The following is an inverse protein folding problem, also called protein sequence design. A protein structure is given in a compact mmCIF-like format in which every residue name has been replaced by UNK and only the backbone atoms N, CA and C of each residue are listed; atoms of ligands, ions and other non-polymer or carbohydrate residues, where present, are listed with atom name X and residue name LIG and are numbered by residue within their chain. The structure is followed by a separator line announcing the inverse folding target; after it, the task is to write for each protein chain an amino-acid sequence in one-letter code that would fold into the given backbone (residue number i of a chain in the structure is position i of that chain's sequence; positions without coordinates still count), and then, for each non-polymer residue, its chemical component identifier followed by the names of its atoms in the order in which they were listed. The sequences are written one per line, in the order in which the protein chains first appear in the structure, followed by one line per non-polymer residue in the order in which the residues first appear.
data_IF_995314119589
#
_entry.id   IF_995314119589
#
_cell.length_a   1.000
_cell.length_b   1.000
_cell.length_c   1.000
_cell.angle_alpha   90.00
_cell.angle_beta   90.00
_cell.angle_gamma   90.00
#
_symmetry.space_group_name_H-M   'P 1'
#
loop_
_entity.id
_entity.type
_entity.pdbx_description
1 polymer ?
#
# COMPACT_ATOMS: atom_id res chain seq x y z
N UNK A 1 21.96 -25.40 54.86
CA UNK A 1 22.35 -24.76 56.22
C UNK A 1 22.56 -23.32 55.88
N UNK A 2 21.93 -22.16 57.09
CA UNK A 2 22.26 -21.03 57.21
C UNK A 2 23.78 -20.73 57.38
N UNK A 3 24.26 -19.84 56.31
CA UNK A 3 25.46 -19.10 56.90
C UNK A 3 25.42 -18.29 58.09
N UNK A 4 26.68 -17.71 58.42
CA UNK A 4 26.82 -16.98 59.49
C UNK A 4 26.81 -15.65 58.78
N UNK A 5 27.31 -15.32 57.43
CA UNK A 5 27.48 -14.37 56.94
C UNK A 5 26.35 -13.78 55.57
N UNK A 6 26.83 -12.91 54.70
CA UNK A 6 25.82 -12.71 53.80
C UNK A 6 26.64 -13.47 52.97
N UNK A 7 25.56 -14.33 51.70
CA UNK A 7 26.30 -14.57 50.52
C UNK A 7 25.69 -14.14 49.52
N UNK A 8 26.44 -13.44 48.51
CA UNK A 8 26.77 -13.23 47.33
C UNK A 8 26.66 -14.11 46.31
N UNK A 9 25.35 -14.03 45.69
CA UNK A 9 25.10 -14.52 44.55
C UNK A 9 25.12 -14.12 43.42
N UNK A 10 26.27 -14.74 41.98
CA UNK A 10 25.75 -14.37 40.87
C UNK A 10 25.11 -14.82 39.57
N UNK A 11 24.53 -14.46 38.72
CA UNK A 11 23.15 -15.16 37.84
C UNK A 11 24.16 -15.07 36.50
N UNK A 12 23.63 -15.85 35.64
CA UNK A 12 24.17 -16.09 34.19
C UNK A 12 23.69 -14.57 33.09
N UNK A 13 22.78 -13.76 33.85
CA UNK A 13 22.23 -12.36 32.87
C UNK A 13 23.23 -11.79 33.59
N UNK A 14 24.60 -11.41 34.59
CA UNK A 14 24.67 -10.80 35.13
C UNK A 14 24.55 -9.64 36.92
N UNK A 15 22.97 -10.43 37.04
CA UNK A 15 22.46 -10.04 37.68
C UNK A 15 23.07 -10.81 39.47
N UNK A 16 22.85 -10.01 40.27
CA UNK A 16 23.44 -10.56 41.77
C UNK A 16 21.87 -10.43 42.55
N UNK A 17 21.90 -11.41 43.69
CA UNK A 17 21.07 -11.51 45.04
C UNK A 17 22.14 -11.65 45.76
N UNK A 18 21.51 -11.41 47.15
CA UNK A 18 22.16 -11.45 48.32
C UNK A 18 21.45 -12.28 49.45
N UNK A 19 21.75 -13.91 49.57
CA UNK A 19 21.21 -14.33 50.73
C UNK A 19 21.54 -13.92 52.04
N UNK A 20 21.00 -13.11 53.40
CA UNK A 20 20.92 -12.57 53.97
C UNK A 20 22.08 -13.97 55.20
N UNK A 21 22.76 -13.28 56.13
CA UNK A 21 23.29 -14.12 57.25
C UNK A 21 22.19 -14.75 58.31
N UNK A 22 21.70 -15.94 58.51
CA UNK A 22 20.75 -16.77 59.01
C UNK A 22 19.55 -17.02 57.99
N UNK A 23 19.64 -16.45 56.58
CA UNK A 23 18.78 -16.90 55.79
C UNK A 23 19.16 -18.67 54.99
N UNK A 24 18.06 -18.73 54.14
CA UNK A 24 18.71 -19.85 53.18
C UNK A 24 18.44 -19.90 52.18
N UNK A 25 17.83 -18.88 51.87
CA UNK A 25 17.55 -18.56 50.28
C UNK A 25 17.03 -16.55 50.19
N UNK A 26 16.99 -16.48 49.23
CA UNK A 26 16.61 -14.57 48.97
C UNK A 26 16.26 -14.74 46.96
N UNK A 27 15.38 -13.61 47.19
CA UNK A 27 14.45 -13.42 45.71
C UNK A 27 15.25 -12.71 45.22
N UNK A 28 15.52 -12.92 43.40
CA UNK A 28 16.12 -12.43 42.56
C UNK A 28 15.20 -11.71 41.79
N UNK A 29 15.09 -10.63 41.18
CA UNK A 29 13.43 -9.97 40.47
C UNK A 29 14.61 -9.34 39.27
N UNK A 30 14.35 -10.28 38.30
CA UNK A 30 15.14 -9.60 37.05
C UNK A 30 14.22 -8.60 36.49
N UNK A 31 15.44 -7.50 35.85
CA UNK A 31 14.75 -6.90 34.80
C UNK A 31 13.29 -7.05 33.99
N UNK A 32 12.08 -6.39 33.88
CA UNK A 32 11.39 -6.38 33.41
C UNK A 32 11.75 -6.71 32.03
N UNK A 33 11.30 -7.00 30.52
CA UNK A 33 11.63 -7.55 29.49
C UNK A 33 11.11 -6.34 28.48
N UNK A 34 9.63 -5.21 29.12
CA UNK A 34 9.11 -4.47 28.43
C UNK A 34 8.21 -5.23 27.15
N UNK A 35 6.77 -4.33 27.59
CA UNK A 35 5.51 -4.46 26.58
C UNK A 35 5.70 -4.00 25.62
N UNK A 36 4.99 -4.99 24.52
CA UNK A 36 5.43 -4.26 22.88
C UNK A 36 4.46 -4.89 22.33
N UNK A 37 4.01 -4.95 20.88
CA UNK A 37 2.70 -5.12 19.88
C UNK A 37 3.36 -6.72 19.25
N UNK A 38 4.35 -7.73 19.64
CA UNK A 38 5.09 -8.55 19.10
C UNK A 38 5.18 -9.78 20.31
N UNK A 39 5.12 -11.26 19.47
CA UNK A 39 4.95 -12.42 19.81
C UNK A 39 6.56 -12.19 20.51
N UNK A 40 6.90 -11.96 21.05
CA UNK A 40 8.65 -12.58 21.87
C UNK A 40 8.77 -13.19 23.52
N UNK A 41 7.60 -13.07 24.17
CA UNK A 41 7.48 -14.09 25.07
C UNK A 41 7.87 -15.29 25.11
N UNK A 42 8.65 -15.77 26.48
CA UNK A 42 9.01 -17.21 26.39
C UNK A 42 9.63 -17.05 27.34
N UNK A 43 10.94 -18.71 27.93
CA UNK A 43 11.38 -18.94 28.94
C UNK A 43 12.68 -17.92 29.69
N UNK A 44 12.33 -17.44 30.59
CA UNK A 44 13.77 -16.78 30.89
C UNK A 44 14.48 -17.72 31.99
N UNK A 45 15.85 -18.10 31.18
CA UNK A 45 16.52 -19.26 32.22
C UNK A 45 17.44 -18.67 32.66
N UNK A 46 17.93 -18.56 34.12
CA UNK A 46 19.09 -18.14 34.62
C UNK A 46 20.05 -19.24 35.82
N UNK A 47 21.22 -19.49 35.39
CA UNK A 47 21.80 -20.09 36.44
C UNK A 47 22.65 -19.74 37.21
N UNK A 48 23.07 -19.90 38.33
CA UNK A 48 23.99 -19.33 39.11
C UNK A 48 25.51 -20.10 38.37
N UNK A 49 26.16 -18.73 38.24
CA UNK A 49 27.64 -18.43 37.82
C UNK A 49 28.72 -18.57 38.46
N UNK A 50 28.35 -17.66 40.09
CA UNK A 50 29.53 -17.86 41.46
C UNK A 50 28.29 -17.31 42.57
N UNK A 51 29.36 -17.96 43.61
CA UNK A 51 28.58 -17.32 45.19
C UNK A 51 30.05 -17.08 45.96
N UNK A 52 29.91 -16.06 46.71
CA UNK A 52 31.10 -16.16 47.56
C UNK A 52 30.76 -15.06 49.09
N UNK A 53 31.29 -15.22 49.73
CA UNK A 53 31.24 -14.73 51.04
C UNK A 53 32.49 -13.69 51.36
N UNK A 54 32.54 -12.23 51.20
CA UNK A 54 33.76 -11.38 51.69
C UNK A 54 34.51 -12.01 52.49
N UNK A 55 35.76 -12.49 52.13
CA UNK A 55 37.44 -12.56 52.85
C UNK A 55 36.84 -14.05 53.22
N UNK A 56 36.21 -14.54 53.46
CA UNK A 56 36.34 -16.11 53.05
C UNK A 56 36.15 -16.79 52.19
N UNK A 57 36.71 -18.23 52.41
CA UNK A 57 36.74 -19.36 51.26
C UNK A 57 36.13 -20.33 51.76
N UNK A 58 35.36 -21.23 51.02
CA UNK A 58 34.38 -22.05 51.41
C UNK A 58 35.20 -23.27 51.38
N UNK A 59 35.35 -24.43 52.07
CA UNK A 59 35.75 -25.64 52.35
C UNK A 59 35.50 -26.54 50.59
N UNK A 60 34.28 -26.15 50.44
CA UNK A 60 33.65 -27.26 49.00
C UNK A 60 31.98 -26.75 48.74
N UNK A 61 32.48 -25.43 48.11
CA UNK A 61 31.09 -24.79 47.42
C UNK A 61 30.60 -25.79 45.86
N UNK A 62 29.61 -25.91 45.67
CA UNK A 62 28.83 -26.83 44.84
C UNK A 62 28.04 -26.43 43.90
N UNK A 63 28.40 -25.38 42.75
CA UNK A 63 26.96 -24.79 42.12
C UNK A 63 26.15 -25.43 41.69
N UNK A 64 24.82 -25.32 42.03
CA UNK A 64 23.82 -26.34 40.85
C UNK A 64 24.60 -25.80 39.19
N UNK A 65 23.96 -26.54 37.99
CA UNK A 65 24.25 -26.58 36.57
C UNK A 65 22.76 -26.24 35.86
N UNK A 66 21.80 -27.07 37.06
CA UNK A 66 19.88 -26.72 36.79
C UNK A 66 19.79 -25.34 36.82
N UNK A 67 19.04 -24.68 35.47
CA UNK A 67 18.47 -23.38 35.41
C UNK A 67 17.21 -23.40 36.51
N UNK A 68 16.90 -22.16 36.98
CA UNK A 68 15.96 -21.60 37.15
C UNK A 68 15.09 -20.72 36.01
N UNK A 69 13.86 -21.50 35.73
CA UNK A 69 13.18 -21.00 34.46
C UNK A 69 11.98 -20.78 34.95
N UNK A 70 11.77 -19.11 34.58
CA UNK A 70 10.18 -18.74 34.56
C UNK A 70 9.59 -18.36 32.94
N UNK A 71 8.58 -18.70 32.85
CA UNK A 71 8.04 -18.44 31.51
C UNK A 71 7.47 -16.79 31.68
N UNK A 72 7.76 -16.54 30.59
CA UNK A 72 7.41 -14.68 30.41
C UNK A 72 6.24 -15.04 28.79
N UNK A 73 4.65 -14.42 29.15
CA UNK A 73 3.81 -14.52 28.46
C UNK A 73 3.76 -12.80 27.89
N UNK A 74 3.13 -12.81 26.58
CA UNK A 74 3.21 -11.52 25.97
C UNK A 74 1.59 -10.80 26.57
N UNK A 75 0.94 -10.36 26.50
CA UNK A 75 -0.06 -8.92 27.13
C UNK A 75 -0.46 -9.56 25.58
N UNK A 76 -1.89 -9.13 25.57
CA UNK A 76 -2.23 -8.94 23.72
C UNK A 76 -2.87 -7.36 23.61
N UNK A 77 -1.66 -7.12 22.69
CA UNK A 77 -1.94 -5.52 22.25
C UNK A 77 -2.32 -5.79 20.38
N UNK A 78 -3.18 -5.32 20.09
CA UNK A 78 -3.82 -5.13 19.10
C UNK A 78 -3.16 -4.15 18.20
N UNK A 79 -3.02 -3.90 16.99
CA UNK A 79 -2.47 -3.09 15.87
C UNK A 79 -3.50 -3.17 14.90
N UNK A 80 -4.14 -2.01 14.80
CA UNK A 80 -5.40 -1.99 13.39
C UNK A 80 -4.64 -1.38 12.40
N UNK A 81 -4.63 -1.65 11.37
CA UNK A 81 -4.36 -1.16 9.62
C UNK A 81 -5.38 -0.44 9.02
N UNK A 82 -5.83 0.27 8.34
CA UNK A 82 -6.80 0.90 7.86
C UNK A 82 -6.23 1.86 6.42
N UNK A 83 -7.16 2.07 5.56
CA UNK A 83 -7.20 3.07 4.87
C UNK A 83 -8.33 3.83 4.41
N UNK A 84 -7.65 5.24 4.26
CA UNK A 84 -8.92 6.21 3.78
C UNK A 84 -8.70 6.17 1.98
N UNK A 85 -9.26 7.19 1.21
CA UNK A 85 -9.20 8.58 0.22
C UNK A 85 -9.20 9.93 0.81
N UNK A 86 -7.99 10.48 -0.18
CA UNK A 86 -7.57 11.98 0.38
C UNK A 86 -8.48 13.06 -0.30
N UNK A 87 -9.73 12.39 -0.91
CA UNK A 87 -10.54 13.22 -1.28
C UNK A 87 -10.56 13.00 -2.84
N UNK A 88 -11.24 13.74 -4.00
CA UNK A 88 -11.92 13.78 -5.24
C UNK A 88 -10.59 14.07 -5.83
N UNK A 89 -10.17 13.70 -7.39
CA UNK A 89 -9.05 14.11 -8.49
C UNK A 89 -9.79 14.27 -9.27
N UNK A 90 -9.00 14.78 -10.58
CA UNK A 90 -9.49 14.81 -12.34
C UNK A 90 -8.70 13.68 -12.89
N UNK A 91 -8.80 13.07 -14.09
CA UNK A 91 -8.25 12.18 -14.23
C UNK A 91 -6.57 11.98 -14.70
N UNK A 92 -6.10 13.33 -14.69
CA UNK A 92 -4.91 13.80 -14.61
C UNK A 92 -4.37 14.16 -14.03
N UNK A 93 -4.56 13.46 -12.59
CA UNK A 93 -3.94 13.54 -11.10
C UNK A 93 -3.72 12.44 -10.81
N UNK A 94 -2.98 12.02 -9.90
CA UNK A 94 -2.75 11.35 -9.37
C UNK A 94 -3.64 10.96 -7.88
N UNK A 95 -4.68 9.75 -7.90
CA UNK A 95 -5.12 9.27 -6.37
C UNK A 95 -4.17 9.52 -5.50
N UNK A 96 -4.84 9.48 -4.38
CA UNK A 96 -3.67 9.67 -3.21
C UNK A 96 -4.66 8.88 -1.53
N UNK A 97 -4.42 8.31 -0.89
CA UNK A 97 -4.63 7.25 0.18
C UNK A 97 -3.73 7.72 1.33
N UNK A 98 -3.69 7.79 2.52
CA UNK A 98 -3.87 7.50 3.63
C UNK A 98 -3.37 6.14 4.03
N UNK A 99 -2.93 5.54 4.51
CA UNK A 99 -2.65 4.29 5.15
C UNK A 99 -2.91 4.94 6.51
N UNK A 100 -3.04 4.27 7.86
CA UNK A 100 -3.34 4.51 9.17
C UNK A 100 -2.90 3.34 10.42
N UNK A 101 -2.35 3.33 11.21
CA UNK A 101 -2.15 2.38 12.00
C UNK A 101 -2.86 3.32 13.72
N UNK A 102 -3.36 2.45 14.23
CA UNK A 102 -3.64 2.87 15.89
C UNK A 102 -2.53 3.23 17.00
N UNK A 103 -1.33 2.74 16.67
CA UNK A 103 -0.52 3.45 17.46
C UNK A 103 0.98 3.29 17.01
N UNK A 104 1.94 3.67 16.66
CA UNK A 104 2.92 3.94 16.55
C UNK A 104 3.99 2.85 16.65
N UNK A 105 4.46 2.29 15.90
CA UNK A 105 5.68 0.81 15.82
C UNK A 105 6.74 1.30 16.19
N UNK A 106 8.12 0.31 16.55
CA UNK A 106 9.24 0.61 16.44
C UNK A 106 9.72 0.24 15.23
N UNK A 107 9.30 0.04 14.83
CA UNK A 107 9.89 -0.90 13.44
C UNK A 107 9.25 -0.73 11.93
N UNK A 108 9.63 -0.19 10.81
CA UNK A 108 8.77 0.34 9.51
C UNK A 108 8.17 -0.90 9.29
N UNK A 109 6.80 -0.67 9.24
CA UNK A 109 5.39 -1.40 8.74
C UNK A 109 5.00 -1.47 7.44
N UNK A 110 5.19 -2.38 6.57
CA UNK A 110 5.17 -2.56 4.78
C UNK A 110 3.62 -3.05 4.89
N UNK A 111 2.78 -2.34 4.13
CA UNK A 111 1.23 -2.61 4.25
C UNK A 111 1.40 -2.66 2.27
N UNK A 112 0.59 -4.32 2.02
CA UNK A 112 0.02 -3.79 0.85
C UNK A 112 -1.21 -3.89 0.70
N UNK A 113 -1.67 -3.37 -0.67
CA UNK A 113 -2.64 -2.89 -1.36
C UNK A 113 -3.48 -3.66 -2.16
N UNK A 114 -4.36 -3.52 -2.24
CA UNK A 114 -6.03 -4.26 -3.15
C UNK A 114 -5.27 -4.25 -4.72
N UNK A 115 -4.31 -3.50 -5.28
CA UNK A 115 -3.94 -2.91 -6.38
C UNK A 115 -2.65 -3.45 -6.49
N UNK A 116 -2.07 -4.32 -5.63
CA UNK A 116 -0.69 -4.85 -5.51
C UNK A 116 0.40 -3.68 -5.43
N UNK A 117 -0.05 -2.45 -5.01
CA UNK A 117 0.49 -0.87 -4.48
C UNK A 117 1.29 -1.15 -3.23
N UNK A 118 2.14 -1.25 -2.68
CA UNK A 118 2.80 -1.27 -1.20
C UNK A 118 3.32 0.29 -1.01
N UNK A 119 3.07 0.53 0.65
CA UNK A 119 3.28 1.13 1.19
C UNK A 119 4.23 1.37 2.57
N UNK A 120 5.44 2.45 3.16
CA UNK A 120 5.82 1.63 4.18
C UNK A 120 5.48 3.28 5.44
N UNK A 121 4.97 2.90 6.62
CA UNK A 121 4.53 3.63 8.02
C UNK A 121 5.70 3.38 8.58
N UNK A 122 6.93 4.56 8.44
CA UNK A 122 7.83 4.62 9.22
C UNK A 122 7.98 4.19 10.48
N UNK A 123 8.94 3.98 11.40
CA UNK A 123 8.75 3.82 12.50
C UNK A 123 8.78 5.15 13.52
N UNK A 124 7.93 5.30 14.38
CA UNK A 124 7.61 6.38 14.98
C UNK A 124 6.28 7.20 14.19
N UNK A 125 6.24 6.72 13.02
CA UNK A 125 4.88 7.39 12.61
C UNK A 125 3.59 6.41 12.68
N UNK A 126 2.29 7.06 12.48
CA UNK A 126 0.98 6.49 12.44
C UNK A 126 0.50 6.51 11.45
N UNK A 127 0.90 6.90 10.40
CA UNK A 127 0.11 6.84 8.96
C UNK A 127 1.25 6.95 7.77
N UNK A 128 0.87 6.72 6.60
CA UNK A 128 1.68 6.75 5.63
C UNK A 128 0.79 7.23 3.97
N UNK A 129 1.01 7.89 3.04
CA UNK A 129 0.19 8.33 1.67
C UNK A 129 1.24 7.15 1.16
N UNK A 130 0.18 6.37 0.71
CA UNK A 130 0.43 5.98 -1.37
C UNK A 130 -0.18 6.80 -2.14
N UNK A 131 -0.02 7.10 -3.12
CA UNK A 131 0.40 7.95 -4.47
C UNK A 131 -0.39 6.81 -5.73
N UNK A 132 -1.25 6.61 -5.71
CA UNK A 132 -1.79 5.26 -6.98
C UNK A 132 -1.24 6.04 -8.52
N UNK A 133 -1.25 5.43 -9.25
CA UNK A 133 -0.76 5.52 -10.82
C UNK A 133 -2.38 6.63 -11.25
N UNK A 134 -1.44 7.60 -12.18
CA UNK A 134 -2.83 8.37 -12.68
C UNK A 134 -3.75 7.39 -14.19
N UNK A 135 -5.04 7.93 -13.67
CA UNK A 135 -5.93 7.41 -14.98
C UNK A 135 -5.07 7.57 -16.58
N UNK A 136 -4.99 8.76 -16.26
CA UNK A 136 -4.70 9.35 -17.56
C UNK A 136 -5.93 10.38 -18.22
N UNK A 137 -5.50 11.37 -18.64
CA UNK A 137 -6.70 12.07 -19.55
C UNK A 137 -6.99 12.07 -21.22
N UNK A 138 -7.78 11.96 -21.60
CA UNK A 138 -8.02 11.50 -22.89
C UNK A 138 -9.85 12.37 -22.94
N UNK A 139 -10.17 11.70 -23.54
CA UNK A 139 -11.80 12.56 -24.27
C UNK A 139 -12.74 11.93 -24.47
N UNK A 140 -13.21 10.79 -23.17
CA UNK A 140 -13.99 10.04 -23.05
C UNK A 140 -14.60 9.99 -21.45
N UNK A 141 -15.77 9.81 -21.35
CA UNK A 141 -16.24 9.25 -19.88
C UNK A 141 -15.86 8.24 -19.33
N UNK A 142 -14.89 8.02 -18.65
CA UNK A 142 -14.35 6.77 -17.95
C UNK A 142 -14.40 6.91 -16.40
N UNK A 143 -14.30 8.29 -15.76
CA UNK A 143 -14.08 8.65 -14.85
C UNK A 143 -14.91 8.10 -13.77
N UNK A 144 -14.31 7.38 -12.15
CA UNK A 144 -14.87 6.76 -11.50
C UNK A 144 -14.26 6.57 -10.16
N UNK A 145 -15.18 5.71 -9.02
CA UNK A 145 -14.21 5.41 -7.82
C UNK A 145 -13.43 4.71 -7.98
N UNK A 146 -12.14 4.84 -7.67
CA UNK A 146 -11.11 3.92 -7.29
C UNK A 146 -11.29 3.57 -6.03
N UNK A 147 -11.55 2.16 -5.41
CA UNK A 147 -11.40 1.42 -4.16
C UNK A 147 -10.51 0.80 -3.83
N UNK A 148 -9.62 1.34 -2.65
CA UNK A 148 -8.89 0.20 -2.50
C UNK A 148 -9.02 -0.28 -0.50
N UNK A 149 -8.37 -1.97 -0.81
CA UNK A 149 -8.32 -2.21 0.84
C UNK A 149 -6.98 -2.49 1.19
N UNK A 150 -6.64 -2.50 2.20
CA UNK A 150 -5.45 -3.31 3.05
C UNK A 150 -5.82 -4.92 2.70
N UNK A 151 -4.48 -5.20 2.35
CA UNK A 151 -4.56 -6.74 2.15
C UNK A 151 -3.48 -7.77 3.37
N UNK A 152 -2.48 -6.91 3.29
CA UNK A 152 -1.83 -7.41 4.44
C UNK A 152 -0.84 -6.44 5.27
N UNK A 153 -0.06 -6.52 6.33
CA UNK A 153 0.79 -5.83 6.51
C UNK A 153 1.85 -6.51 7.43
N UNK A 154 3.13 -6.19 7.96
CA UNK A 154 4.21 -6.82 8.03
C UNK A 154 5.05 -6.44 8.81
N UNK A 155 5.98 -6.63 9.69
CA UNK A 155 7.61 -5.84 9.79
C UNK A 155 8.43 -7.41 9.76
N UNK A 156 9.28 -6.75 9.42
CA UNK A 156 10.78 -8.53 8.76
C UNK A 156 10.67 -8.82 10.14
N UNK A 157 10.68 -10.17 10.25
CA UNK A 157 11.28 -10.67 11.28
C UNK A 157 10.42 -10.88 12.79
N UNK A 158 9.33 -9.88 12.95
CA UNK A 158 8.07 -10.20 13.70
C UNK A 158 7.23 -10.54 13.40
N UNK A 159 6.45 -11.01 14.79
CA UNK A 159 4.86 -11.30 14.65
C UNK A 159 4.16 -10.99 15.75
N UNK A 160 3.08 -9.87 14.80
CA UNK A 160 2.58 -9.24 15.78
C UNK A 160 1.40 -9.78 17.02
N UNK A 161 1.08 -9.91 17.96
CA UNK A 161 0.59 -10.67 18.85
C UNK A 161 -1.10 -10.86 18.60
N UNK A 162 -1.53 -8.96 17.82
CA UNK A 162 -2.59 -9.42 17.07
C UNK A 162 -2.92 -7.96 16.18
N UNK A 163 -3.01 -8.55 14.76
CA UNK A 163 -3.09 -7.62 14.17
C UNK A 163 -4.24 -7.51 13.37
N UNK A 164 -5.23 -6.45 12.96
CA UNK A 164 -6.07 -6.79 12.29
C UNK A 164 -6.18 -6.06 11.31
N UNK A 165 -6.77 -6.41 9.83
CA UNK A 165 -6.56 -5.17 9.05
C UNK A 165 -8.02 -4.46 8.45
N UNK A 166 -8.42 -3.61 8.49
CA UNK A 166 -9.66 -2.78 8.03
C UNK A 166 -10.42 -3.34 6.90
N UNK A 167 -11.43 -3.60 6.76
CA UNK A 167 -12.01 -3.98 5.47
C UNK A 167 -12.76 -3.63 4.75
N UNK A 168 -12.79 -2.05 5.42
CA UNK A 168 -13.18 -1.13 4.58
C UNK A 168 -12.69 -0.37 3.92
N UNK A 169 -12.63 -0.15 2.38
CA UNK A 169 -12.25 0.63 1.76
C UNK A 169 -11.86 1.76 1.69
N UNK A 170 -10.64 2.34 1.57
CA UNK A 170 -10.03 3.66 0.94
C UNK A 170 -10.74 3.83 -0.47
N UNK A 171 -11.27 5.21 -0.37
CA UNK A 171 -12.11 5.54 -1.98
C UNK A 171 -11.95 7.03 -2.01
N UNK A 172 -11.37 6.83 -3.82
CA UNK A 172 -11.40 8.19 -4.66
C UNK A 172 -11.64 8.63 -5.54
N UNK A 173 -12.68 9.55 -5.73
CA UNK A 173 -13.68 9.69 -6.68
C UNK A 173 -12.64 10.03 -7.76
N UNK A 174 -12.59 9.76 -9.37
CA UNK A 174 -11.73 10.31 -9.96
C UNK A 174 -13.35 11.09 -11.15
N UNK A 175 -12.44 12.47 -11.47
CA UNK A 175 -13.46 13.16 -12.64
C UNK A 175 -12.92 13.04 -13.79
N UNK A 176 -13.69 13.53 -14.80
CA UNK A 176 -13.12 13.07 -16.09
C UNK A 176 -12.84 14.95 -15.98
N UNK A 177 -12.16 15.37 -17.00
CA UNK A 177 -11.57 16.40 -17.73
C UNK A 177 -12.69 17.03 -18.86
N UNK A 178 -13.26 17.95 -19.36
CA UNK A 178 -13.91 18.10 -20.31
C UNK A 178 -12.87 18.62 -20.99
N UNK A 179 -12.51 17.63 -22.29
CA UNK A 179 -11.87 17.72 -23.55
C UNK A 179 -13.36 17.63 -25.02
N UNK A 180 -12.69 19.10 -25.54
CA UNK A 180 -13.84 18.82 -26.82
C UNK A 180 -13.62 18.01 -28.06
N UNK A 181 -13.60 17.29 -28.58
CA UNK A 181 -13.40 16.76 -29.55
C UNK A 181 -14.62 17.58 -31.03
N UNK A 182 -14.22 17.93 -32.41
CA UNK A 182 -14.57 18.73 -32.74
C UNK A 182 -14.51 18.44 -34.19
N UNK A 183 -15.56 17.82 -35.01
CA UNK A 183 -15.52 17.40 -35.95
C UNK A 183 -15.96 18.19 -37.53
N UNK A 184 -15.09 18.19 -38.43
CA UNK A 184 -15.30 19.65 -39.16
C UNK A 184 -15.62 18.23 -40.82
N UNK A 185 -15.93 18.86 -41.93
CA UNK A 185 -16.24 18.14 -43.31
C UNK A 185 -15.69 19.16 -43.93
N UNK A 186 -14.90 18.71 -45.29
CA UNK A 186 -14.84 19.75 -46.40
C UNK A 186 -14.61 19.28 -47.67
N UNK A 187 -15.24 19.72 -48.67
CA UNK A 187 -14.89 19.46 -49.99
C UNK A 187 -13.90 19.55 -50.73
N UNK A 188 -13.57 18.72 -51.83
CA UNK A 188 -12.36 18.64 -52.06
C UNK A 188 -11.68 19.28 -53.43
N UNK A 189 -12.91 19.51 -54.09
CA UNK A 189 -12.95 20.37 -55.17
C UNK A 189 -14.11 20.28 -55.91
N UNK A 190 -14.16 20.83 -57.36
CA UNK A 190 -15.06 20.28 -58.54
C UNK A 190 -14.93 19.42 -58.77
N UNK A 191 -15.87 18.41 -59.31
CA UNK A 191 -16.03 17.22 -60.25
C UNK A 191 -16.95 16.95 -61.55
N UNK A 192 -16.09 16.43 -62.29
CA UNK A 192 -17.39 16.47 -63.17
C UNK A 192 -18.46 15.24 -63.17
N UNK A 193 -19.41 15.32 -63.48
CA UNK A 193 -20.88 14.44 -63.19
C UNK A 193 -20.44 12.92 -63.18
N UNK A 194 -19.24 12.66 -64.07
CA UNK A 194 -18.75 11.46 -64.46
C UNK A 194 -18.22 10.87 -63.19
N UNK A 195 -17.77 11.82 -62.24
CA UNK A 195 -16.54 11.16 -61.20
C UNK A 195 -17.09 11.35 -59.99
N UNK A 196 -17.08 10.57 -58.88
CA UNK A 196 -17.44 10.47 -57.78
C UNK A 196 -16.88 12.16 -56.86
N UNK A 197 -17.46 12.54 -56.25
CA UNK A 197 -17.22 13.83 -55.33
C UNK A 197 -16.45 13.57 -53.97
N UNK A 198 -15.50 14.09 -53.22
CA UNK A 198 -14.82 13.34 -52.08
C UNK A 198 -14.79 14.49 -50.95
N UNK A 199 -14.32 14.22 -50.15
CA UNK A 199 -15.10 15.04 -48.75
C UNK A 199 -13.74 14.75 -47.86
N UNK A 200 -13.03 15.90 -47.40
CA UNK A 200 -12.43 15.62 -45.82
C UNK A 200 -13.13 15.67 -44.64
N UNK A 201 -12.90 14.41 -43.92
CA UNK A 201 -13.12 14.67 -42.76
C UNK A 201 -12.53 15.34 -41.86
N UNK A 202 -12.42 15.90 -40.99
CA UNK A 202 -11.07 16.56 -39.84
C UNK A 202 -11.78 16.36 -38.52
N UNK A 203 -10.73 16.13 -37.64
CA UNK A 203 -10.72 16.01 -36.58
C UNK A 203 -9.96 17.12 -35.55
N UNK A 204 -10.38 17.80 -34.74
CA UNK A 204 -9.13 18.77 -33.96
C UNK A 204 -7.85 17.93 -33.27
N UNK A 205 -8.36 16.80 -32.58
CA UNK A 205 -7.24 16.08 -32.11
C UNK A 205 -7.10 14.25 -32.49
N UNK A 206 -6.28 13.56 -32.75
CA UNK A 206 -6.58 11.88 -32.60
C UNK A 206 -6.85 11.61 -32.02
N UNK A 207 -7.92 10.50 -31.92
CA UNK A 207 -8.51 9.62 -30.70
C UNK A 207 -7.57 8.18 -30.55
N UNK A 208 -7.90 7.88 -29.19
CA UNK A 208 -7.31 6.57 -29.21
C UNK A 208 -7.75 5.09 -29.96
N UNK A 209 -9.19 5.03 -30.47
CA UNK A 209 -9.97 4.49 -30.93
C UNK A 209 -10.74 5.39 -32.10
N UNK A 210 -11.16 4.24 -33.10
CA UNK A 210 -11.63 4.09 -34.47
C UNK A 210 -13.10 5.13 -33.92
N UNK A 211 -13.20 6.27 -34.72
CA UNK A 211 -14.53 7.69 -34.91
C UNK A 211 -15.17 6.87 -36.27
N UNK A 212 -16.27 6.50 -35.41
CA UNK A 212 -16.95 6.17 -37.37
C UNK A 212 -18.16 8.06 -37.02
N UNK A 213 -17.84 8.49 -38.59
CA UNK A 213 -19.07 9.32 -38.74
C UNK A 213 -20.05 9.54 -39.91
N UNK A 214 -21.49 9.69 -39.54
CA UNK A 214 -22.54 9.39 -40.16
C UNK A 214 -22.38 10.94 -40.86
N UNK A 215 -23.23 10.53 -42.25
CA UNK A 215 -23.12 12.31 -43.10
C UNK A 215 -24.97 12.07 -43.08
N UNK A 216 -25.20 13.55 -43.69
CA UNK A 216 -26.63 13.49 -43.90
C UNK A 216 -26.68 12.87 -45.47
N UNK A 217 -26.08 12.21 -45.98
CA UNK A 217 -26.75 11.84 -47.54
C UNK A 217 -26.86 9.86 -46.86
N UNK A 218 -26.61 9.80 -45.55
CA UNK A 218 -27.03 8.32 -45.26
C UNK A 218 -25.08 7.93 -45.33
N UNK A 219 -24.20 8.34 -45.84
CA UNK A 219 -22.86 7.64 -46.14
C UNK A 219 -22.34 7.52 -44.17
N UNK A 220 -21.37 6.52 -44.24
CA UNK A 220 -20.48 6.57 -42.98
C UNK A 220 -19.09 6.84 -43.63
N UNK A 221 -17.80 7.19 -42.75
CA UNK A 221 -16.93 7.07 -43.18
C UNK A 221 -15.79 7.08 -41.65
N UNK A 222 -15.13 5.98 -41.40
CA UNK A 222 -14.24 5.89 -40.24
C UNK A 222 -13.25 6.81 -40.41
N UNK A 223 -12.47 7.03 -39.25
CA UNK A 223 -11.56 7.95 -39.00
C UNK A 223 -10.66 7.21 -37.82
N UNK A 224 -9.32 6.60 -38.42
CA UNK A 224 -8.94 5.45 -37.68
C UNK A 224 -8.33 5.73 -36.79
N UNK A 225 -7.89 5.19 -35.18
CA UNK A 225 -7.08 5.52 -33.82
C UNK A 225 -5.53 6.04 -34.87
N UNK A 226 -5.27 7.31 -34.32
CA UNK A 226 -4.09 7.71 -34.01
C UNK A 226 -4.80 8.82 -35.15
N UNK A 227 -5.45 8.77 -35.99
CA UNK A 227 -5.56 9.51 -37.40
C UNK A 227 -6.22 11.08 -37.19
N UNK A 228 -6.47 11.95 -37.53
CA UNK A 228 -7.01 12.63 -37.84
C UNK A 228 -7.91 13.93 -38.90
N UNK A 229 -7.66 12.71 -39.82
CA UNK A 229 -8.83 13.14 -40.55
C UNK A 229 -9.04 11.71 -41.58
N UNK A 230 -10.07 11.49 -42.29
CA UNK A 230 -10.40 10.54 -43.45
C UNK A 230 -11.34 11.03 -44.52
N UNK A 231 -10.91 10.51 -46.02
CA UNK A 231 -11.69 11.00 -47.33
C UNK A 231 -13.12 10.09 -47.28
N UNK A 232 -14.09 10.67 -47.11
CA UNK A 232 -15.51 10.09 -47.66
C UNK A 232 -15.58 10.33 -49.63
N UNK A 233 -15.70 9.01 -50.19
CA UNK A 233 -15.72 9.09 -51.62
C UNK A 233 -17.89 8.98 -51.74
N UNK A 234 -18.20 10.30 -51.75
CA UNK A 234 -20.11 10.04 -52.13
C UNK A 234 -19.74 9.15 -53.56
N UNK A 235 -21.24 8.46 -53.48
CA UNK A 235 -21.65 8.25 -54.90
C UNK A 235 -21.70 9.10 -56.29
N UNK A 236 -21.39 8.58 -57.15
CA UNK A 236 -21.55 9.39 -58.72
C UNK A 236 -22.58 9.43 -58.88
N UNK A 237 -22.80 11.01 -59.13
CA UNK A 237 -24.27 11.09 -60.10
C UNK A 237 -24.88 10.99 -61.17
N UNK A 238 -24.37 10.73 -61.95
CA UNK A 238 -24.27 9.84 -63.19
C UNK A 238 -24.44 11.03 -64.08
N UNK A 239 -23.58 10.66 -65.50
CA UNK A 239 -23.41 11.35 -66.83
C UNK A 239 -24.89 11.18 -67.78
N UNK A 240 -25.77 12.72 -67.97
CA UNK A 240 -26.29 12.15 -68.46
C UNK A 240 -26.33 14.06 -69.65
N UNK A 241 -27.78 14.19 -70.33
CA UNK A 241 -27.58 15.08 -71.21
C UNK A 241 -27.96 16.47 -70.77
N UNK A 242 -28.77 16.88 -69.08
CA UNK A 242 -28.97 17.77 -68.64
C UNK A 242 -28.39 18.50 -68.09
N UNK A 243 -28.38 19.75 -67.69
CA UNK A 243 -27.86 20.40 -66.59
C UNK A 243 -28.10 20.63 -65.16
N UNK A 244 -27.86 19.58 -64.51
CA UNK A 244 -28.48 19.20 -63.41
C UNK A 244 -27.25 19.50 -62.50
N UNK A 245 -26.24 19.63 -62.16
CA UNK A 245 -25.20 20.23 -61.32
C UNK A 245 -25.20 21.43 -61.18
N UNK A 246 -25.47 20.89 -59.46
CA UNK A 246 -25.99 22.44 -58.53
C UNK A 246 -24.91 22.18 -57.52
#
# INVERSE_FOLDING_TARGET
QALKDDLTVKLSNGGTVTVKAGETSAIYTAPIQGDDVYKDGGPLSLTVTDASVPGKVFEDLQLSKEPGVVQINDTTDTVTVSIAGNGDVFENANPTFTVSINQALKDDLTVKLSNGGTVTVKAGDTSAIYTAPVQGDDVYKDGGPLSLTVTDASVPGKVFEDLQLSKEPGVVQINDTTDTVTVSIAGNGAVFENANPTFTITLNQALKDDLTVKLSNGGTVTVKAGETSAIYTAPVQGDDVYKDGG
#
